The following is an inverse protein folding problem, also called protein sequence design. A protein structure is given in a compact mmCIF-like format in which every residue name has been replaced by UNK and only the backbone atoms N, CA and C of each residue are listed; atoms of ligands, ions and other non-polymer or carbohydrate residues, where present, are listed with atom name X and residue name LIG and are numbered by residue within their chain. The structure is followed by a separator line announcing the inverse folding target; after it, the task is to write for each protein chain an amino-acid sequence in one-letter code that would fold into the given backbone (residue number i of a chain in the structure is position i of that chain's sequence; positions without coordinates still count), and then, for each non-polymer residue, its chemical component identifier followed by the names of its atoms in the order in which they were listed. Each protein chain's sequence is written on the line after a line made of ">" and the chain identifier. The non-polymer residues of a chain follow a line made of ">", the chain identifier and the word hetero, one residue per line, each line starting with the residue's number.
data_IF_447417459049
#
_entry.id   IF_447417459049
#
_cell.length_a   1.000
_cell.length_b   1.000
_cell.length_c   1.000
_cell.angle_alpha   90.00
_cell.angle_beta   90.00
_cell.angle_gamma   90.00
#
_symmetry.space_group_name_H-M   'P 1'
#
loop_
_entity.id
_entity.type
_entity.pdbx_description
1 polymer ?
#
# COMPACT_ATOMS: atom_id res chain seq x y z
N UNK A 1 3.69 -16.14 0.10
CA UNK A 1 4.28 -16.31 -0.56
C UNK A 1 3.59 -16.04 -2.23
N UNK A 2 4.47 -15.68 -2.86
CA UNK A 2 3.99 -14.86 -4.13
C UNK A 2 4.16 -16.07 -5.56
N UNK A 3 2.95 -16.06 -6.08
CA UNK A 3 2.48 -17.35 -7.31
C UNK A 3 3.60 -16.86 -8.29
N UNK A 4 4.46 -17.76 -9.17
CA UNK A 4 5.28 -17.73 -10.22
C UNK A 4 5.09 -17.34 -11.52
N UNK A 5 3.43 -17.99 -11.88
CA UNK A 5 2.80 -17.62 -12.63
C UNK A 5 2.43 -16.05 -12.83
N UNK A 6 2.04 -15.60 -11.57
CA UNK A 6 1.75 -14.19 -11.83
C UNK A 6 3.10 -13.34 -11.90
N UNK A 7 4.06 -12.97 -10.88
CA UNK A 7 5.52 -12.34 -11.54
C UNK A 7 5.36 -12.89 -13.18
N UNK A 8 5.65 -13.96 -13.56
CA UNK A 8 6.09 -14.00 -14.95
C UNK A 8 4.87 -13.26 -16.13
N UNK A 9 3.60 -13.51 -15.34
CA UNK A 9 2.48 -12.61 -16.43
C UNK A 9 3.37 -10.80 -16.17
N UNK A 10 3.32 -10.45 -14.80
CA UNK A 10 3.86 -9.05 -14.41
C UNK A 10 4.85 -8.55 -15.79
N UNK A 11 5.74 -9.48 -15.52
CA UNK A 11 7.13 -9.34 -16.42
C UNK A 11 6.96 -9.02 -17.78
N UNK A 12 6.29 -10.49 -18.12
CA UNK A 12 5.90 -10.37 -19.85
C UNK A 12 4.70 -9.33 -20.36
N UNK A 13 4.08 -8.99 -19.18
CA UNK A 13 3.13 -7.53 -19.88
C UNK A 13 3.40 -6.48 -19.45
N UNK A 14 5.00 -5.90 -19.15
CA UNK A 14 5.82 -5.48 -18.83
C UNK A 14 4.43 -4.05 -17.80
N UNK A 15 4.11 -5.20 -16.79
CA UNK A 15 3.65 -3.95 -14.99
C UNK A 15 4.74 -2.81 -14.85
N UNK A 16 3.94 -1.36 -14.99
CA UNK A 16 4.73 -0.45 -14.57
C UNK A 16 4.03 0.08 -13.09
N UNK A 17 2.45 -0.47 -12.98
CA UNK A 17 1.76 0.00 -11.38
C UNK A 17 1.26 -1.16 -11.09
N UNK A 18 1.79 -1.44 -9.22
CA UNK A 18 1.12 -2.34 -8.53
C UNK A 18 0.61 -1.86 -7.47
N UNK A 19 -0.60 -2.65 -7.27
CA UNK A 19 -1.92 -1.62 -6.18
C UNK A 19 -1.75 -3.15 -4.92
N UNK A 20 -1.35 -3.13 -3.91
CA UNK A 20 -1.17 -3.56 -2.58
C UNK A 20 -2.80 -3.09 -2.07
N UNK A 21 -3.87 -3.91 -1.65
CA UNK A 21 -5.03 -4.13 -1.24
C UNK A 21 -4.64 -4.78 0.56
N UNK A 22 -5.36 -4.21 1.11
CA UNK A 22 -5.60 -4.23 2.56
C UNK A 22 -4.36 -4.66 3.62
N UNK A 23 -4.63 -4.80 4.86
CA UNK A 23 -3.53 -4.65 5.92
C UNK A 23 -2.57 -5.33 5.77
N UNK A 24 -2.73 -7.02 5.77
CA UNK A 24 -1.72 -7.92 5.33
C UNK A 24 -0.87 -7.43 4.32
N UNK A 25 -0.98 -7.60 3.16
CA UNK A 25 0.00 -7.20 2.27
C UNK A 25 0.56 -5.78 2.14
N UNK A 26 -0.54 -4.56 2.07
CA UNK A 26 -0.08 -3.42 2.25
C UNK A 26 0.65 -3.15 3.46
N UNK A 27 0.51 -3.28 4.66
CA UNK A 27 1.44 -2.69 5.98
C UNK A 27 1.66 -3.74 6.47
N UNK A 28 1.33 -5.05 6.85
CA UNK A 28 1.96 -6.28 7.84
C UNK A 28 3.51 -6.73 7.01
N UNK A 29 3.16 -6.88 5.48
CA UNK A 29 4.23 -7.38 4.27
C UNK A 29 4.65 -6.57 3.85
N UNK A 30 4.63 -5.45 3.37
CA UNK A 30 5.46 -4.88 2.19
C UNK A 30 5.01 -3.36 2.16
N UNK A 31 5.27 -2.67 3.27
CA UNK A 31 5.25 -1.50 3.33
C UNK A 31 6.10 -0.65 3.47
N UNK A 32 7.55 -1.08 3.97
CA UNK A 32 8.99 -0.50 3.07
C UNK A 32 9.44 -1.75 1.88
N UNK A 33 8.25 -2.13 1.42
CA UNK A 33 9.28 -3.11 0.31
C UNK A 33 8.93 -1.88 -0.75
N UNK A 34 10.26 -1.98 -1.83
CA UNK A 34 10.80 -0.98 -2.85
C UNK A 34 10.15 -1.93 -4.01
N UNK A 35 9.56 -1.55 -5.17
CA UNK A 35 9.22 -1.86 -6.13
C UNK A 35 10.20 -1.79 -7.23
N UNK A 36 10.33 -2.23 -8.43
CA UNK A 36 10.81 -1.67 -9.67
C UNK A 36 9.90 -0.91 -10.62
N UNK A 37 8.52 -0.93 -10.48
CA UNK A 37 7.82 -0.21 -10.89
C UNK A 37 6.88 0.97 -9.80
N UNK A 38 5.99 1.32 -10.04
CA UNK A 38 5.20 2.38 -9.21
C UNK A 38 4.21 1.81 -8.54
N UNK A 39 4.58 1.81 -6.97
CA UNK A 39 3.18 1.06 -6.18
C UNK A 39 2.15 2.13 -5.47
N UNK A 40 1.22 1.68 -5.14
CA UNK A 40 0.08 2.00 -4.08
C UNK A 40 -0.23 0.88 -3.11
N UNK A 41 -0.08 1.15 -1.74
CA UNK A 41 -0.31 0.48 -0.57
C UNK A 41 -1.40 0.53 0.25
N UNK A 42 -3.04 0.17 -0.10
CA UNK A 42 -3.74 0.90 0.08
C UNK A 42 -4.54 -0.07 1.39
N UNK A 43 -4.48 0.01 3.03
CA UNK A 43 -5.43 -0.54 3.65
C UNK A 43 -6.57 0.58 4.36
N UNK A 44 -7.42 -0.36 4.75
CA UNK A 44 -8.12 -0.02 6.16
C UNK A 44 -7.72 -0.05 7.47
N UNK A 45 -7.34 1.11 8.10
CA UNK A 45 -6.91 0.86 9.33
C UNK A 45 -8.02 0.92 10.40
N UNK A 46 -7.84 -0.14 11.58
CA UNK A 46 -8.82 0.20 13.02
C UNK A 46 -8.50 0.73 13.73
N UNK A 47 -7.16 0.91 13.94
CA UNK A 47 -6.78 1.49 15.16
C UNK A 47 -6.07 2.84 15.34
N UNK A 48 -6.52 4.21 15.70
CA UNK A 48 -6.06 5.52 15.38
C UNK A 48 -4.89 5.47 15.78
N UNK A 49 -4.39 4.86 16.72
CA UNK A 49 -3.14 5.66 17.00
C UNK A 49 -2.03 4.79 16.24
N UNK A 50 -2.30 3.79 15.32
CA UNK A 50 -1.55 3.35 13.81
C UNK A 50 -1.97 4.55 12.64
N UNK A 51 -3.41 4.83 12.90
CA UNK A 51 -3.28 6.35 11.82
C UNK A 51 -2.69 7.18 12.34
N UNK A 52 -2.29 7.65 13.56
CA UNK A 52 -1.40 8.72 13.45
C UNK A 52 -0.27 8.46 13.51
N UNK A 53 0.15 7.48 13.34
CA UNK A 53 1.59 7.18 13.10
C UNK A 53 2.20 7.32 11.72
N UNK A 54 0.63 6.54 11.13
CA UNK A 54 0.94 6.66 9.38
C UNK A 54 1.09 7.72 8.86
N UNK A 55 0.11 8.95 9.51
CA UNK A 55 -0.02 10.32 8.73
C UNK A 55 1.70 10.97 8.71
N UNK A 56 2.02 10.39 9.75
CA UNK A 56 3.59 11.45 9.99
C UNK A 56 4.44 10.68 9.24
N UNK A 57 4.29 9.38 9.33
CA UNK A 57 5.49 9.00 8.27
C UNK A 57 6.04 8.80 6.82
N UNK A 58 5.18 9.60 5.88
CA UNK A 58 5.19 10.16 4.61
C UNK A 58 5.33 8.53 3.75
N UNK A 59 5.02 7.71 3.77
CA UNK A 59 4.71 6.77 3.15
C UNK A 59 3.70 7.04 1.89
N UNK A 60 3.85 5.90 1.16
CA UNK A 60 2.73 6.06 -0.14
C UNK A 60 1.30 5.17 0.51
N UNK A 61 1.03 5.11 1.86
CA UNK A 61 -0.64 4.38 2.53
C UNK A 61 -1.38 5.11 2.64
N UNK A 62 -2.29 4.60 1.73
CA UNK A 62 -3.52 5.40 2.33
C UNK A 62 -4.37 4.31 3.25
N UNK A 63 -5.12 4.92 4.15
CA UNK A 63 -5.74 4.75 5.01
C UNK A 63 -7.34 5.10 5.50
N UNK A 64 -7.98 4.38 5.14
CA UNK A 64 -9.59 4.45 6.09
C UNK A 64 -9.79 3.94 7.17
N UNK A 65 -10.47 4.93 8.07
CA UNK A 65 -10.77 4.87 9.29
C UNK A 65 -12.30 3.91 8.98
N UNK A 66 -12.49 2.94 9.80
CA UNK A 66 -13.68 2.06 9.91
C UNK A 66 -14.85 2.85 10.58
N UNK A 67 -14.34 3.82 11.53
CA UNK A 67 -15.65 4.66 12.30
C UNK A 67 -15.27 6.60 12.17
N UNK A 68 -14.42 6.79 11.22
CA UNK A 68 -14.19 8.21 10.83
C UNK A 68 -14.42 7.83 9.23
N UNK A 69 -14.82 9.09 9.29
CA UNK A 69 -15.07 9.67 7.30
C UNK A 69 -13.65 10.25 7.04
N UNK A 70 -12.63 9.63 7.13
CA UNK A 70 -11.11 10.43 7.63
C UNK A 70 -10.46 9.22 6.27
N UNK A 71 -10.29 9.98 4.90
CA UNK A 71 -9.83 9.32 4.09
C UNK A 71 -8.32 10.40 4.14
N UNK A 72 -7.52 9.83 4.66
CA UNK A 72 -6.37 10.37 4.24
C UNK A 72 -5.35 9.22 3.52
N UNK A 73 -5.42 10.55 2.30
CA UNK A 73 -4.57 10.55 0.80
C UNK A 73 -3.33 11.21 1.43
N UNK A 74 -1.74 10.49 1.01
CA UNK A 74 -0.52 11.28 1.34
C UNK A 74 0.18 10.71 0.27
N UNK A 75 0.03 11.33 -1.25
CA UNK A 75 0.28 10.87 -2.27
C UNK A 75 2.21 12.11 -1.57
N UNK A 76 3.23 11.16 -1.95
CA UNK A 76 4.71 11.38 -2.19
C UNK A 76 4.45 12.30 -3.60
N UNK A 77 4.75 13.50 -3.59
CA UNK A 77 4.94 13.90 -4.72
C UNK A 77 6.41 13.01 -5.29
N UNK A 78 6.30 12.80 -6.41
CA UNK A 78 7.42 12.46 -7.51
C UNK A 78 8.06 13.61 -7.59
#
# INVERSE_FOLDING_TARGET
>A
RLNLEVAQAMESNGTDLIILEGMGRALHTNLNAEFKCESIKAAVLKNLWLINSFCFFGENVVSVGKNVRKFAFKFKNV
#
